data_IF_589365753805
#
_entry.id   IF_589365753805
#
_cell.length_a   1.000
_cell.length_b   1.000
_cell.length_c   1.000
_cell.angle_alpha   90.00
_cell.angle_beta   90.00
_cell.angle_gamma   90.00
#
_symmetry.space_group_name_H-M   'P 1'
#
loop_
_entity.id
_entity.type
_entity.pdbx_description
1 polymer ?
#
# COMPACT_ATOMS: atom_id res chain seq x y z
N UNK A 1 13.72 32.54 -3.79
CA UNK A 1 14.49 31.55 -3.32
C UNK A 1 13.45 30.29 -2.66
N UNK A 2 12.77 29.18 -3.26
CA UNK A 2 12.29 28.36 -2.37
C UNK A 2 13.07 27.78 -1.39
N UNK A 3 13.01 28.17 0.04
CA UNK A 3 12.97 27.73 1.03
C UNK A 3 13.24 25.95 1.00
N UNK A 4 14.70 25.18 1.05
CA UNK A 4 14.79 24.02 1.40
C UNK A 4 13.97 23.28 2.82
N UNK A 5 12.90 22.45 2.61
CA UNK A 5 12.36 21.83 3.57
C UNK A 5 13.13 20.40 3.44
N UNK A 6 13.43 20.27 4.92
CA UNK A 6 13.81 19.30 5.57
C UNK A 6 12.88 18.06 4.95
N UNK A 7 13.46 17.12 4.30
CA UNK A 7 12.54 15.65 4.00
C UNK A 7 12.09 15.43 5.49
N UNK A 8 10.68 15.14 6.00
CA UNK A 8 9.69 14.76 6.80
C UNK A 8 9.29 13.16 6.15
N UNK A 9 9.70 12.18 7.04
CA UNK A 9 9.33 10.71 6.57
C UNK A 9 8.02 10.66 6.94
N UNK A 10 7.01 10.26 6.57
CA UNK A 10 5.72 9.78 7.68
C UNK A 10 5.63 9.14 8.50
N UNK A 11 4.75 9.36 9.38
CA UNK A 11 5.08 8.39 10.83
C UNK A 11 4.69 7.29 10.69
N UNK A 12 5.40 6.00 11.28
CA UNK A 12 4.76 4.85 11.06
C UNK A 12 4.88 4.18 11.90
N UNK A 13 3.28 3.49 12.05
CA UNK A 13 3.57 2.39 13.42
C UNK A 13 3.29 1.15 13.08
N UNK A 14 3.99 0.20 13.81
CA UNK A 14 3.87 -0.94 13.11
C UNK A 14 2.46 -1.80 14.10
N UNK A 15 2.57 -3.06 13.29
CA UNK A 15 1.03 -4.08 13.19
C UNK A 15 1.31 -5.33 12.93
N UNK A 16 0.72 -6.34 13.82
CA UNK A 16 1.39 -7.77 13.53
C UNK A 16 0.26 -8.10 13.21
N UNK A 17 0.47 -9.10 12.13
CA UNK A 17 -0.80 -9.59 11.06
C UNK A 17 -0.24 -11.35 11.19
N UNK A 18 -1.35 -12.04 10.67
CA UNK A 18 -0.78 -13.67 9.88
C UNK A 18 -1.10 -13.03 8.33
N UNK A 19 -0.12 -14.12 7.88
CA UNK A 19 -0.43 -14.30 6.05
C UNK A 19 -0.56 -15.96 5.88
N UNK A 20 -1.48 -16.27 5.02
CA UNK A 20 -1.05 -17.64 4.66
C UNK A 20 0.49 -17.98 4.36
N UNK A 21 0.57 -19.13 4.34
CA UNK A 21 2.32 -19.56 3.87
C UNK A 21 2.23 -19.40 2.35
N UNK A 22 0.98 -20.15 1.93
CA UNK A 22 1.99 -20.05 0.36
C UNK A 22 1.54 -18.74 -0.24
N UNK A 23 0.78 -17.39 0.54
CA UNK A 23 0.90 -16.37 0.25
C UNK A 23 2.15 -15.77 0.56
N UNK A 24 2.75 -16.12 1.53
CA UNK A 24 4.37 -15.49 2.16
C UNK A 24 5.02 -16.05 1.22
N UNK A 25 5.18 -17.36 0.38
CA UNK A 25 5.71 -17.52 -0.55
C UNK A 25 5.91 -17.35 -1.96
N UNK A 26 4.24 -17.03 -2.36
CA UNK A 26 4.16 -16.27 -3.51
C UNK A 26 4.62 -14.89 -3.63
N UNK A 27 4.73 -14.25 -2.40
CA UNK A 27 5.45 -12.45 -1.95
C UNK A 27 6.71 -12.55 -2.60
N UNK A 28 7.46 -13.36 -1.52
CA UNK A 28 8.69 -13.72 -1.49
C UNK A 28 9.53 -14.40 -3.00
N UNK A 29 9.10 -15.33 -3.73
CA UNK A 29 8.89 -15.59 -4.95
C UNK A 29 9.41 -14.35 -6.34
N UNK A 30 8.28 -13.49 -6.12
CA UNK A 30 7.84 -12.32 -6.71
C UNK A 30 9.11 -11.30 -6.67
N UNK A 31 9.25 -11.17 -5.62
CA UNK A 31 10.09 -10.10 -4.74
C UNK A 31 11.79 -10.28 -4.97
N UNK A 32 12.00 -11.97 -5.02
CA UNK A 32 13.11 -12.35 -4.90
C UNK A 32 13.91 -11.65 -5.98
N UNK A 33 15.20 -11.27 -6.01
CA UNK A 33 16.12 -10.26 -6.68
C UNK A 33 15.91 -9.18 -7.47
N UNK A 34 14.93 -8.55 -6.62
CA UNK A 34 14.41 -7.28 -6.73
C UNK A 34 14.55 -6.37 -5.66
N UNK A 35 14.91 -4.89 -6.18
CA UNK A 35 15.12 -3.80 -4.64
C UNK A 35 13.99 -3.77 -3.88
N UNK A 36 13.12 -4.50 -3.68
CA UNK A 36 12.03 -4.66 -2.98
C UNK A 36 12.24 -5.33 -1.36
N UNK A 37 11.13 -5.02 -0.39
CA UNK A 37 11.00 -6.00 0.86
C UNK A 37 9.93 -6.18 1.12
N UNK A 38 9.43 -7.35 1.57
CA UNK A 38 8.30 -8.06 1.76
C UNK A 38 7.17 -6.66 2.46
N UNK A 39 7.71 -6.20 3.60
CA UNK A 39 7.05 -4.54 4.19
C UNK A 39 6.69 -3.59 2.96
N UNK A 40 7.15 -3.66 2.20
CA UNK A 40 7.38 -2.45 1.25
C UNK A 40 6.62 -2.80 0.11
N UNK A 41 6.37 -4.29 -0.53
CA UNK A 41 5.14 -5.01 -1.13
C UNK A 41 3.90 -5.04 -0.46
N UNK A 42 3.61 -5.09 0.79
CA UNK A 42 2.44 -5.30 1.33
C UNK A 42 1.87 -3.83 1.67
N UNK A 43 2.85 -3.03 1.90
CA UNK A 43 2.43 -1.62 2.16
C UNK A 43 2.08 -1.15 0.91
N UNK A 44 2.35 -1.03 0.00
CA UNK A 44 2.08 -0.48 -1.77
C UNK A 44 1.24 -1.29 -2.20
N UNK A 45 1.05 -2.95 -2.22
CA UNK A 45 -0.17 -3.02 -2.25
C UNK A 45 -1.77 -2.97 -1.45
N UNK A 46 -1.42 -2.31 -0.38
CA UNK A 46 -2.43 -1.99 0.81
C UNK A 46 -2.91 -0.50 0.10
N UNK A 47 -2.04 0.22 -0.19
CA UNK A 47 -2.35 1.49 -1.13
C UNK A 47 -3.52 1.59 -1.87
N UNK A 48 -2.97 0.77 -2.66
CA UNK A 48 -3.79 0.71 -4.26
C UNK A 48 -5.03 -0.02 -3.71
N UNK A 49 -5.28 -1.19 -3.10
CA UNK A 49 -5.95 -1.69 -2.61
C UNK A 49 -7.44 -0.34 -1.55
N UNK A 50 -6.55 0.31 -1.06
CA UNK A 50 -7.31 1.32 -0.58
C UNK A 50 -7.64 2.37 -1.39
N UNK A 51 -6.97 3.01 -2.57
CA UNK A 51 -6.85 3.99 -3.36
C UNK A 51 -8.14 3.54 -4.47
N UNK A 52 -8.45 2.06 -4.71
CA UNK A 52 -9.45 1.27 -5.81
C UNK A 52 -10.67 1.26 -4.81
N UNK A 53 -10.06 1.27 -3.91
CA UNK A 53 -11.98 1.67 -2.89
C UNK A 53 -12.84 2.78 -3.07
N UNK A 54 -11.70 3.85 -2.61
CA UNK A 54 -11.91 5.35 -2.65
C UNK A 54 -12.29 5.57 -3.46
N UNK A 55 -12.13 5.01 -4.96
CA UNK A 55 -12.30 5.82 -6.08
C UNK A 55 -13.69 5.10 -6.38
N UNK A 56 -13.90 3.49 -5.97
CA UNK A 56 -15.34 3.39 -6.09
C UNK A 56 -16.44 3.79 -5.18
N UNK A 57 -16.03 4.31 -3.71
CA UNK A 57 -16.99 5.13 -3.53
C UNK A 57 -17.34 6.32 -4.25
N UNK A 58 -16.02 6.83 -4.73
CA UNK A 58 -16.69 8.34 -5.42
C UNK A 58 -17.50 8.03 -6.56
N UNK A 59 -17.80 7.05 -7.19
CA UNK A 59 -18.39 6.56 -8.40
C UNK A 59 -19.61 6.44 -8.35
N UNK A 60 -20.09 6.20 -7.05
CA UNK A 60 -21.60 5.82 -6.42
C UNK A 60 -22.43 7.35 -7.14
N UNK A 61 -23.41 6.90 -8.13
CA UNK A 61 -23.71 8.26 -8.82
C UNK A 61 -25.31 8.57 -7.70
N UNK A 62 -24.86 9.72 -6.82
CA UNK A 62 -26.47 10.49 -6.43
C UNK A 62 -27.43 11.00 -7.87
N UNK A 63 -27.77 9.59 -7.90
CA UNK A 63 -29.38 9.72 -8.85
C UNK A 63 -30.03 8.97 -8.52
N UNK A 64 -30.97 9.52 -7.78
CA UNK A 64 -32.54 9.04 -7.60
C UNK A 64 -33.48 10.02 -6.76
N UNK A 65 -33.48 11.23 -7.87
CA UNK A 65 -35.20 11.80 -7.76
C UNK A 65 -36.09 10.76 -7.02
#
# INVERSE_FOLDING_TARGET
MAKFKIPTVPQTTSKSIRFPNDLIEAVEQHIQGKDCTFTAFVVEAVRVAVATLEEDTAQTPSDKD
#
